data_IF_275673946513
#
_entry.id   IF_275673946513
#
_cell.length_a   1.000
_cell.length_b   1.000
_cell.length_c   1.000
_cell.angle_alpha   90.00
_cell.angle_beta   90.00
_cell.angle_gamma   90.00
#
_symmetry.space_group_name_H-M   'P 1'
#
loop_
_entity.id
_entity.type
_entity.pdbx_description
1 polymer ?
#
# COMPACT_ATOMS: atom_id res chain seq x y z
N UNK A 1 -1.49 10.49 18.38
CA UNK A 1 -1.53 10.06 17.10
C UNK A 1 -0.64 8.76 15.96
N UNK A 2 -0.69 7.54 16.44
CA UNK A 2 0.02 6.78 15.91
C UNK A 2 0.12 5.81 14.74
N UNK A 3 -1.72 5.39 14.76
CA UNK A 3 -2.25 4.84 13.73
C UNK A 3 -1.84 4.98 12.44
N UNK A 4 -1.69 6.16 12.02
CA UNK A 4 -1.09 6.53 10.51
C UNK A 4 0.34 5.58 10.33
N UNK A 5 1.42 5.87 11.39
CA UNK A 5 3.24 5.10 11.32
C UNK A 5 2.75 3.85 10.75
N UNK A 6 1.76 3.35 11.58
CA UNK A 6 1.60 1.92 11.41
C UNK A 6 1.42 1.50 10.37
N UNK A 7 0.01 2.27 9.69
CA UNK A 7 -0.55 2.00 8.23
C UNK A 7 0.59 1.82 7.20
N UNK A 8 1.04 2.91 7.38
CA UNK A 8 2.47 2.89 6.48
C UNK A 8 3.91 2.11 6.58
N UNK A 9 4.26 1.73 7.68
CA UNK A 9 4.84 1.28 7.62
C UNK A 9 4.44 -0.21 7.13
N UNK A 10 3.15 -0.93 7.09
CA UNK A 10 2.66 -2.18 6.92
C UNK A 10 2.54 -1.98 5.16
N UNK A 11 1.87 -0.39 4.70
CA UNK A 11 2.06 -0.15 3.42
C UNK A 11 3.75 -0.90 2.92
N UNK A 12 4.56 -0.05 3.14
CA UNK A 12 6.17 -0.07 2.83
C UNK A 12 6.63 -1.72 2.76
N UNK A 13 6.47 -2.79 3.96
CA UNK A 13 6.51 -3.81 4.16
C UNK A 13 5.57 -4.68 3.26
N UNK A 14 4.29 -4.56 2.65
CA UNK A 14 3.90 -5.01 2.03
C UNK A 14 4.33 -4.98 0.79
N UNK A 15 4.53 -3.62 0.40
CA UNK A 15 4.92 -3.12 -1.34
C UNK A 15 5.93 -4.06 -1.19
N UNK A 16 7.28 -3.75 -0.41
CA UNK A 16 8.27 -4.72 -0.63
C UNK A 16 8.66 -6.26 -0.55
N UNK A 17 7.62 -6.41 0.14
CA UNK A 17 7.38 -7.91 0.04
C UNK A 17 6.45 -8.35 -0.96
N UNK A 18 5.51 -7.71 -1.84
CA UNK A 18 5.50 -7.68 -3.76
C UNK A 18 6.73 -7.61 -4.54
N UNK A 19 7.70 -6.52 -3.85
CA UNK A 19 8.64 -6.24 -5.17
C UNK A 19 9.47 -7.68 -4.95
N UNK A 20 9.87 -7.83 -3.96
CA UNK A 20 10.74 -9.46 -3.67
C UNK A 20 10.35 -10.74 -3.90
N UNK A 21 8.88 -11.17 -3.54
CA UNK A 21 8.35 -12.29 -3.83
C UNK A 21 7.54 -12.41 -5.25
N UNK A 22 7.14 -11.26 -5.45
CA UNK A 22 5.61 -11.18 -6.82
C UNK A 22 5.96 -10.18 -7.85
N UNK A 23 7.49 -9.96 -8.70
CA UNK A 23 8.28 -8.83 -9.71
C UNK A 23 7.00 -8.94 -10.67
N UNK A 24 6.10 -9.63 -10.66
CA UNK A 24 5.04 -9.72 -11.68
C UNK A 24 3.56 -8.57 -11.90
N UNK A 25 3.65 -8.29 -9.89
CA UNK A 25 2.56 -7.92 -9.06
C UNK A 25 3.36 -6.03 -9.31
N UNK A 26 4.27 -5.74 -9.47
CA UNK A 26 5.07 -4.55 -9.24
C UNK A 26 4.42 -3.48 -10.53
N UNK A 27 4.18 -4.85 -11.52
CA UNK A 27 3.76 -3.91 -12.84
C UNK A 27 1.97 -3.63 -12.13
N UNK A 28 1.47 -4.21 -11.64
CA UNK A 28 0.09 -3.53 -11.09
C UNK A 28 0.45 -2.55 -10.23
N UNK A 29 1.13 -1.95 -9.27
CA UNK A 29 1.86 -1.35 -8.62
C UNK A 29 2.84 0.19 -9.72
N UNK A 30 2.88 -0.15 -10.27
CA UNK A 30 3.82 0.71 -11.06
C UNK A 30 2.93 1.59 -11.71
N UNK A 31 1.53 1.03 -12.39
CA UNK A 31 0.31 1.72 -13.13
C UNK A 31 -0.67 2.26 -12.41
N UNK A 32 -0.80 2.37 -10.88
CA UNK A 32 -1.43 2.74 -9.46
C UNK A 32 -0.23 3.89 -8.96
N UNK A 33 0.27 4.48 -9.29
CA UNK A 33 0.62 5.89 -8.28
C UNK A 33 -0.57 6.91 -8.05
N UNK A 34 -1.57 5.86 -7.42
CA UNK A 34 -2.45 6.48 -6.62
C UNK A 34 -2.00 6.29 -4.83
N UNK A 35 -2.10 7.89 -5.22
CA UNK A 35 -2.21 8.76 -3.55
C UNK A 35 -1.51 8.10 -2.51
N UNK A 36 0.03 8.13 -2.42
CA UNK A 36 0.67 8.99 -1.13
C UNK A 36 1.44 9.93 -2.01
N UNK A 37 0.90 11.43 -1.01
CA UNK A 37 1.02 12.76 -1.18
C UNK A 37 2.53 13.02 -0.77
N UNK A 38 3.08 12.98 -1.84
CA UNK A 38 4.68 13.38 -1.37
C UNK A 38 4.82 14.78 -1.16
N UNK A 39 5.07 15.21 0.34
CA UNK A 39 5.54 15.95 0.65
C UNK A 39 4.47 17.21 1.17
N UNK A 40 3.70 17.36 1.87
CA UNK A 40 3.93 18.21 3.03
C UNK A 40 3.24 18.21 4.22
N UNK A 41 4.38 18.67 5.06
CA UNK A 41 3.64 18.13 6.48
C UNK A 41 3.03 18.81 7.46
N UNK A 42 1.74 19.09 6.99
CA UNK A 42 0.51 20.46 7.49
C UNK A 42 -0.42 19.99 7.35
N UNK A 43 -1.38 19.87 6.55
CA UNK A 43 -3.04 19.82 6.46
C UNK A 43 -3.51 18.46 6.32
N UNK A 44 -2.91 17.14 5.94
CA UNK A 44 -2.88 16.02 5.67
C UNK A 44 -3.85 14.85 7.05
N UNK A 45 -4.95 15.49 7.47
CA UNK A 45 -5.45 14.54 8.25
C UNK A 45 -5.75 13.33 7.13
N UNK A 46 -4.75 12.28 6.87
CA UNK A 46 -4.94 11.72 5.73
C UNK A 46 -5.67 10.28 6.73
N UNK A 47 -6.76 10.27 6.25
CA UNK A 47 -7.69 9.56 6.79
C UNK A 47 -7.55 8.26 7.65
N UNK A 48 -7.12 7.56 8.45
CA UNK A 48 -6.45 6.31 8.71
C UNK A 48 -7.28 5.05 7.91
N UNK A 49 -8.85 5.94 7.40
CA UNK A 49 -9.68 4.76 6.36
C UNK A 49 -9.11 4.70 5.45
N UNK A 50 -8.59 6.00 4.57
CA UNK A 50 -7.98 5.61 3.51
C UNK A 50 -6.42 5.10 3.42
N UNK A 51 -5.73 5.06 4.17
CA UNK A 51 -4.37 4.48 4.40
C UNK A 51 -4.43 3.12 4.75
N UNK A 52 -5.99 2.38 5.35
CA UNK A 52 -6.17 1.08 5.34
C UNK A 52 -6.81 0.97 4.86
N UNK A 53 -7.78 1.29 3.34
CA UNK A 53 -8.17 0.90 2.35
C UNK A 53 -7.18 0.74 1.12
N UNK A 54 -6.25 1.81 1.23
CA UNK A 54 -5.19 1.24 0.38
C UNK A 54 -3.97 0.11 0.83
N UNK A 55 -3.98 -0.01 2.30
CA UNK A 55 -3.57 -1.57 2.49
C UNK A 55 -4.33 -2.64 2.48
N UNK A 56 -5.46 -2.53 2.60
CA UNK A 56 -6.32 -3.95 1.89
C UNK A 56 -6.55 -4.19 0.89
N UNK A 57 -6.36 -3.07 -0.09
CA UNK A 57 -6.08 -3.49 -1.43
C UNK A 57 -4.99 -3.89 -1.98
N UNK A 58 -3.84 -3.71 -1.62
CA UNK A 58 -2.75 -4.26 -1.52
C UNK A 58 -2.74 -5.63 -1.59
N UNK A 59 -2.99 -6.18 0.17
CA UNK A 59 -3.33 -7.15 0.50
C UNK A 59 -4.16 -8.16 -0.23
N UNK A 60 -5.31 -7.21 -0.52
CA UNK A 60 -6.45 -8.01 -1.96
C UNK A 60 -5.43 -8.83 -2.94
N UNK A 61 -4.92 -7.91 -3.65
CA UNK A 61 -4.14 -8.03 -4.42
C UNK A 61 -3.34 -8.91 -5.25
N UNK A 62 -2.71 -8.90 -3.50
CA UNK A 62 -1.93 -10.60 -3.17
C UNK A 62 -2.50 -11.66 -2.92
N UNK A 63 -3.34 -11.48 -2.50
CA UNK A 63 -4.14 -12.65 -2.22
C UNK A 63 -4.78 -13.38 -3.46
N UNK A 64 -4.87 -12.29 -4.23
CA UNK A 64 -5.86 -12.96 -5.73
C UNK A 64 -4.74 -13.43 -6.48
N UNK A 65 -3.57 -12.55 -6.55
CA UNK A 65 -2.54 -13.33 -7.08
C UNK A 65 -2.22 -14.92 -6.37
N UNK A 66 -1.94 -14.55 -5.49
CA UNK A 66 -1.49 -16.77 -4.71
C UNK A 66 -3.18 -17.70 -5.07
N UNK A 67 -3.74 -16.86 -5.35
CA UNK A 67 -5.41 -18.25 -5.36
C UNK A 67 -5.53 -18.17 -7.08
N UNK A 68 -4.98 -17.52 -7.68
CA UNK A 68 -4.92 -17.63 -9.45
C UNK A 68 -3.94 -18.38 -9.95
N UNK A 69 -2.55 -18.44 -9.22
CA UNK A 69 -1.30 -19.16 -8.96
C UNK A 69 -1.33 -20.44 -8.27
#
# INVERSE_FOLDING_TARGET
MELSQEILAEITQVTRAIEDNYPELQKYLDENPMTLPKGDNSDVEMDNEALKEYLNSLKELVIKYEKEH
#
